data_IF_842056959043
#
_entry.id   IF_842056959043
#
_cell.length_a   1.000
_cell.length_b   1.000
_cell.length_c   1.000
_cell.angle_alpha   90.00
_cell.angle_beta   90.00
_cell.angle_gamma   90.00
#
_symmetry.space_group_name_H-M   'P 1'
#
loop_
_entity.id
_entity.type
_entity.pdbx_description
1 polymer ?
#
# COMPACT_ATOMS: atom_id res chain seq x y z
N UNK A 1 10.33 -30.92 11.61
CA UNK A 1 9.76 -30.05 11.55
C UNK A 1 8.92 -29.10 10.31
N UNK A 2 7.53 -29.67 10.03
CA UNK A 2 7.45 -29.63 8.47
C UNK A 2 6.87 -27.93 8.35
N UNK A 3 7.50 -27.41 7.76
CA UNK A 3 7.26 -25.87 7.97
C UNK A 3 5.96 -25.69 7.34
N UNK A 4 4.82 -25.41 8.34
CA UNK A 4 3.46 -25.25 7.95
C UNK A 4 3.43 -24.26 7.17
N UNK A 5 2.73 -24.40 6.02
CA UNK A 5 2.23 -23.43 5.13
C UNK A 5 1.33 -22.27 5.42
N UNK A 6 1.60 -21.09 5.07
CA UNK A 6 0.94 -19.65 5.40
C UNK A 6 -1.19 -19.78 5.77
N UNK A 7 -1.42 -21.21 5.21
CA UNK A 7 -2.97 -21.51 5.32
C UNK A 7 -3.20 -22.15 6.50
N UNK A 8 -2.47 -23.10 6.41
CA UNK A 8 -2.24 -24.47 8.03
C UNK A 8 -2.04 -23.25 9.13
N UNK A 9 -1.44 -22.36 9.09
CA UNK A 9 -0.93 -22.15 10.41
C UNK A 9 -2.05 -21.22 11.00
N UNK A 10 -3.50 -21.30 9.98
CA UNK A 10 -4.73 -20.13 10.24
C UNK A 10 -6.15 -21.47 10.40
N UNK A 11 -5.72 -22.47 10.19
CA UNK A 11 -6.34 -23.59 10.05
C UNK A 11 -6.25 -24.78 10.37
N UNK A 12 -4.95 -25.19 10.84
CA UNK A 12 -4.39 -26.44 11.95
C UNK A 12 -4.94 -26.15 13.43
N UNK A 13 -5.77 -27.08 13.91
CA UNK A 13 -6.31 -27.19 14.99
C UNK A 13 -5.20 -27.21 16.25
N UNK A 14 -4.34 -27.07 15.88
CA UNK A 14 -3.16 -27.22 16.85
C UNK A 14 -2.45 -25.73 17.09
N UNK A 15 -3.32 -25.00 16.42
CA UNK A 15 -2.95 -23.00 16.20
C UNK A 15 -4.10 -22.44 16.90
N UNK A 16 -5.54 -23.69 17.51
CA UNK A 16 -6.55 -22.79 17.86
C UNK A 16 -6.19 -21.91 19.32
N UNK A 17 -6.89 -21.08 19.26
CA UNK A 17 -6.59 -20.06 20.71
C UNK A 17 -7.09 -20.95 21.64
N UNK A 18 -6.73 -21.22 23.10
CA UNK A 18 -6.80 -22.31 23.85
C UNK A 18 -7.00 -21.01 24.91
N UNK A 19 -8.66 -20.49 24.79
CA UNK A 19 -9.35 -19.57 25.10
C UNK A 19 -9.73 -19.51 26.52
N UNK A 20 -9.52 -20.35 27.57
CA UNK A 20 -9.53 -20.69 28.75
C UNK A 20 -8.04 -20.12 29.83
N UNK A 21 -7.02 -20.49 29.04
CA UNK A 21 -5.99 -19.78 29.19
C UNK A 21 -5.89 -18.59 28.77
N UNK A 22 -5.83 -18.39 27.68
CA UNK A 22 -5.60 -16.60 27.10
C UNK A 22 -6.29 -15.66 27.64
N UNK A 23 -7.95 -15.45 27.48
CA UNK A 23 -9.09 -14.85 28.63
C UNK A 23 -8.88 -14.56 30.28
N UNK A 24 -8.30 -15.54 30.73
CA UNK A 24 -7.71 -15.20 32.20
C UNK A 24 -6.91 -14.59 32.25
N UNK A 25 -5.43 -14.41 31.18
CA UNK A 25 -4.69 -13.28 31.48
C UNK A 25 -5.04 -12.12 31.08
N UNK A 26 -4.35 -11.40 32.43
CA UNK A 26 -5.32 -9.68 32.60
C UNK A 26 -4.66 -8.79 31.60
N UNK A 27 -3.13 -9.30 31.37
CA UNK A 27 -2.68 -8.14 29.93
C UNK A 27 -2.18 -9.29 28.84
N UNK A 28 -2.13 -8.50 28.05
CA UNK A 28 -1.70 -9.51 26.72
C UNK A 28 -0.21 -8.44 26.45
N UNK A 29 0.85 -8.94 25.63
CA UNK A 29 1.79 -8.07 24.97
C UNK A 29 0.83 -7.85 23.44
N UNK A 30 1.20 -6.49 22.76
CA UNK A 30 0.86 -6.24 21.46
C UNK A 30 0.62 -7.25 20.62
N UNK A 31 1.81 -8.22 20.62
CA UNK A 31 1.63 -9.21 19.70
C UNK A 31 0.86 -10.55 19.90
N UNK A 32 0.99 -10.38 21.39
CA UNK A 32 -0.49 -11.55 21.75
C UNK A 32 -1.68 -11.24 21.51
N UNK A 33 -2.10 -9.90 21.80
CA UNK A 33 -3.26 -9.47 21.58
C UNK A 33 -3.78 -9.76 19.79
N UNK A 34 -3.14 -9.03 18.81
CA UNK A 34 -3.12 -9.56 17.79
C UNK A 34 -3.35 -10.96 17.47
N UNK A 35 -2.69 -11.89 17.69
CA UNK A 35 -2.99 -13.88 17.51
C UNK A 35 -3.94 -13.72 18.15
N UNK A 36 -4.56 -13.44 19.23
CA UNK A 36 -5.46 -13.32 20.23
C UNK A 36 -6.66 -13.04 19.54
N UNK A 37 -6.89 -11.85 18.58
CA UNK A 37 -8.04 -11.43 17.88
C UNK A 37 -8.28 -12.27 16.77
N UNK A 38 -7.16 -13.32 16.19
CA UNK A 38 -8.27 -14.06 14.90
C UNK A 38 -8.17 -15.49 15.11
N UNK A 39 -8.76 -15.31 16.64
CA UNK A 39 -8.64 -16.35 17.64
C UNK A 39 -7.65 -17.82 17.26
N UNK A 40 -6.35 -17.11 17.26
CA UNK A 40 -5.16 -18.03 17.20
C UNK A 40 -4.28 -17.69 18.23
N UNK A 41 -3.51 -19.07 19.00
CA UNK A 41 -2.55 -19.18 19.76
C UNK A 41 -1.20 -18.26 19.58
N UNK A 42 -1.00 -17.28 20.60
CA UNK A 42 0.09 -16.19 20.21
C UNK A 42 1.86 -17.39 20.30
N UNK A 43 1.88 -18.38 20.52
CA UNK A 43 2.63 -19.46 20.30
C UNK A 43 3.25 -20.18 19.14
N UNK A 44 1.84 -19.95 18.59
CA UNK A 44 2.08 -20.70 16.92
C UNK A 44 1.97 -19.53 15.86
N UNK A 45 1.23 -18.44 16.60
CA UNK A 45 0.99 -17.58 15.42
C UNK A 45 1.34 -16.01 15.67
N UNK A 46 2.87 -15.63 15.63
CA UNK A 46 3.18 -14.53 15.83
C UNK A 46 3.86 -14.00 14.57
N UNK A 47 4.09 -12.71 14.63
CA UNK A 47 4.67 -11.86 13.39
C UNK A 47 6.09 -12.86 12.35
N UNK A 48 6.76 -13.51 13.33
CA UNK A 48 7.89 -14.28 12.97
C UNK A 48 7.35 -15.48 11.99
N UNK A 49 6.60 -15.42 12.15
CA UNK A 49 6.29 -17.27 11.86
C UNK A 49 4.81 -17.12 10.33
N UNK A 50 4.49 -15.95 10.52
CA UNK A 50 3.56 -15.41 9.70
C UNK A 50 4.25 -14.45 8.69
N UNK A 51 5.05 -13.72 8.50
CA UNK A 51 6.17 -12.55 7.77
C UNK A 51 6.50 -13.78 6.76
N UNK A 52 6.98 -14.51 6.41
CA UNK A 52 7.00 -14.98 5.38
C UNK A 52 5.70 -15.69 4.02
N UNK A 53 4.92 -15.54 4.85
CA UNK A 53 3.21 -15.72 3.95
C UNK A 53 2.73 -14.66 3.71
N UNK A 54 2.94 -13.56 4.88
CA UNK A 54 2.29 -12.56 4.00
C UNK A 54 1.91 -11.58 2.17
N UNK A 55 2.68 -12.42 1.16
CA UNK A 55 2.35 -11.96 0.51
C UNK A 55 1.95 -13.07 -0.36
N UNK A 56 1.60 -13.86 0.37
CA UNK A 56 0.80 -15.39 -0.49
C UNK A 56 -0.52 -16.20 0.29
N UNK A 57 -0.39 -15.62 1.29
CA UNK A 57 -1.80 -16.26 2.17
C UNK A 57 -2.43 -14.99 2.79
N UNK A 58 -3.85 -15.01 1.62
CA UNK A 58 -4.66 -14.01 2.65
C UNK A 58 -4.78 -13.65 4.16
N UNK A 59 -4.71 -14.64 4.54
CA UNK A 59 -5.11 -14.84 6.20
C UNK A 59 -3.80 -13.96 6.41
N UNK A 60 -2.19 -14.40 6.47
CA UNK A 60 -1.12 -14.00 6.27
C UNK A 60 -1.50 -12.49 6.06
N UNK A 61 -1.98 -12.06 5.12
CA UNK A 61 -1.95 -10.66 4.58
C UNK A 61 -3.08 -9.59 5.61
N UNK A 62 -3.92 -10.01 6.14
CA UNK A 62 -4.69 -9.54 6.43
C UNK A 62 -4.29 -9.91 8.82
N UNK A 63 -3.55 -10.73 8.89
CA UNK A 63 -2.61 -10.19 10.21
C UNK A 63 -1.72 -9.19 9.86
N UNK A 64 -0.77 -9.18 9.39
CA UNK A 64 -0.25 -7.88 8.69
C UNK A 64 -0.68 -6.77 8.95
N UNK A 65 -2.03 -6.36 8.29
CA UNK A 65 -2.62 -5.03 8.31
C UNK A 65 -2.95 -5.10 9.93
N UNK A 66 -3.80 -5.74 10.61
CA UNK A 66 -4.25 -5.91 12.01
C UNK A 66 -3.01 -5.24 12.66
N UNK A 67 -1.70 -6.08 12.15
CA UNK A 67 -0.43 -5.79 13.29
C UNK A 67 -0.52 -4.46 12.72
N UNK A 68 -0.07 -3.47 11.82
CA UNK A 68 0.05 -2.10 11.32
C UNK A 68 -1.08 -1.25 12.30
N UNK A 69 -2.16 -1.06 12.10
CA UNK A 69 -2.84 -0.67 13.12
C UNK A 69 -2.64 -0.81 14.35
N UNK A 70 -2.43 -1.56 14.94
CA UNK A 70 -2.09 -1.78 16.26
C UNK A 70 -0.96 -1.23 17.03
N UNK A 71 0.13 -1.31 16.36
CA UNK A 71 1.14 -0.55 16.67
C UNK A 71 1.60 1.16 15.78
N UNK A 72 0.70 1.24 14.90
CA UNK A 72 0.73 2.74 14.88
C UNK A 72 -0.41 3.43 16.09
N UNK A 73 -1.58 2.77 16.10
CA UNK A 73 -2.17 3.19 17.50
C UNK A 73 -1.37 2.87 18.72
N UNK A 74 -0.71 2.11 18.99
CA UNK A 74 0.44 2.36 20.16
C UNK A 74 1.64 3.15 20.04
N UNK A 75 2.13 3.39 18.64
CA UNK A 75 2.80 4.89 18.43
C UNK A 75 2.68 5.60 19.04
N UNK A 76 1.26 6.60 18.70
CA UNK A 76 0.10 7.36 19.10
C UNK A 76 -0.30 7.62 20.46
N UNK A 77 0.36 6.52 21.32
CA UNK A 77 0.33 6.61 22.51
C UNK A 77 -1.67 5.94 23.19
N UNK A 78 -2.14 5.58 21.95
CA UNK A 78 -3.53 5.31 22.72
C UNK A 78 -3.66 3.55 23.31
N UNK A 79 -2.67 2.87 22.60
CA UNK A 79 -2.44 1.47 23.41
C UNK A 79 -1.53 1.74 24.16
N UNK A 80 -1.21 0.80 25.34
CA UNK A 80 -0.07 0.45 26.07
C UNK A 80 0.49 -0.96 25.65
N UNK A 81 1.65 -1.13 26.12
CA UNK A 81 2.29 -2.39 25.50
C UNK A 81 2.95 -2.89 26.75
N UNK A 82 2.77 -3.85 28.07
CA UNK A 82 1.55 -4.71 27.36
C UNK A 82 0.03 -3.91 28.03
N UNK A 83 -0.68 -4.82 27.07
CA UNK A 83 -2.48 -3.84 27.36
C UNK A 83 -2.87 -5.11 27.78
N UNK A 84 -4.39 -4.29 28.71
CA UNK A 84 -4.95 -4.72 29.64
C UNK A 84 -6.29 -6.10 28.81
N UNK A 85 -6.30 -7.07 28.98
CA UNK A 85 -6.93 -7.92 27.56
C UNK A 85 -8.31 -7.23 27.78
N UNK A 86 -9.10 -6.73 28.74
CA UNK A 86 -10.68 -5.79 28.04
C UNK A 86 -10.68 -4.66 27.41
N UNK A 87 -9.31 -4.18 28.07
CA UNK A 87 -8.58 -2.77 26.89
C UNK A 87 -9.29 -3.39 25.38
N UNK A 88 -7.96 -4.11 25.07
CA UNK A 88 -8.00 -4.32 24.18
C UNK A 88 -9.22 -4.62 23.13
N UNK A 89 -9.82 -5.73 23.52
CA UNK A 89 -11.15 -6.06 23.25
C UNK A 89 -12.10 -5.12 23.06
N UNK A 90 -12.15 -4.18 23.56
CA UNK A 90 -13.08 -2.48 23.97
C UNK A 90 -12.66 -2.28 22.68
N UNK A 91 -11.56 -1.74 22.81
CA UNK A 91 -10.52 -1.32 21.96
C UNK A 91 -10.92 -1.55 20.30
N UNK A 92 -10.73 -3.05 20.05
CA UNK A 92 -11.16 -3.27 18.79
C UNK A 92 -13.17 -3.44 18.16
N UNK A 93 -13.62 -3.40 19.43
CA UNK A 93 -14.93 -3.18 19.35
C UNK A 93 -15.66 -1.19 18.39
N UNK A 94 -14.46 -0.43 19.17
CA UNK A 94 -14.58 0.53 18.83
C UNK A 94 -14.50 0.49 17.35
N UNK A 95 -13.25 0.45 16.62
CA UNK A 95 -13.14 0.31 15.77
C UNK A 95 -13.58 -0.11 14.67
N UNK A 96 -14.32 -1.13 14.52
CA UNK A 96 -15.11 -1.97 14.09
C UNK A 96 -14.10 -3.52 13.70
N UNK A 97 -12.87 -3.50 14.09
CA UNK A 97 -11.95 -4.12 14.11
C UNK A 97 -12.45 -5.58 14.59
N UNK A 98 -12.74 -6.82 14.18
CA UNK A 98 -13.58 -8.24 14.36
C UNK A 98 -12.26 -8.57 14.90
N UNK A 99 -12.65 -9.22 16.66
CA UNK A 99 -11.83 -9.94 17.44
C UNK A 99 -12.66 -11.09 17.52
N UNK A 100 -12.25 -12.38 16.85
CA UNK A 100 -12.57 -14.26 17.39
C UNK A 100 -12.41 -14.11 18.80
N UNK A 101 -13.22 -13.28 19.83
CA UNK A 101 -12.58 -13.82 21.20
C UNK A 101 -13.81 -14.29 21.75
N UNK A 102 -14.69 -14.58 21.00
CA UNK A 102 -16.34 -14.75 21.27
C UNK A 102 -16.86 -13.87 21.93
N UNK A 103 -18.79 -13.95 22.30
CA UNK A 103 -19.63 -13.12 22.91
C UNK A 103 -18.97 -13.21 24.12
N UNK A 104 -17.64 -12.35 24.30
CA UNK A 104 -17.59 -12.11 26.04
C UNK A 104 -18.18 -11.39 26.86
N UNK A 105 -19.64 -11.97 27.69
CA UNK A 105 -19.96 -11.25 29.00
C UNK A 105 -18.72 -10.72 29.31
N UNK A 106 -18.60 -9.75 29.24
CA UNK A 106 -17.87 -8.64 30.23
C UNK A 106 -18.12 -8.82 31.66
N UNK A 107 -17.43 -10.12 32.32
CA UNK A 107 -17.86 -9.88 34.10
C UNK A 107 -17.49 -8.72 34.52
N UNK A 108 -18.60 -8.29 34.82
CA UNK A 108 -18.91 -7.77 36.25
C UNK A 108 -18.03 -6.66 36.85
N UNK A 109 -16.90 -6.01 36.12
CA UNK A 109 -16.16 -4.76 36.32
C UNK A 109 -16.81 -3.57 36.19
N UNK A 110 -17.19 -3.15 36.25
CA UNK A 110 -17.65 -1.40 35.78
C UNK A 110 -15.99 -1.14 35.54
N UNK A 111 -15.63 -0.60 34.10
CA UNK A 111 -14.81 0.17 33.92
C UNK A 111 -14.27 1.01 35.20
N UNK A 112 -12.83 1.55 35.78
CA UNK A 112 -12.45 2.70 35.85
C UNK A 112 -12.48 3.74 34.60
N UNK A 113 -13.62 4.45 34.58
CA UNK A 113 -14.19 5.43 33.77
C UNK A 113 -12.67 6.16 33.38
N UNK A 114 -12.40 5.61 32.06
CA UNK A 114 -11.20 6.02 31.87
C UNK A 114 -11.25 6.97 30.22
N UNK A 115 -10.80 8.17 30.26
CA UNK A 115 -10.09 8.79 30.84
C UNK A 115 -10.96 9.33 31.84
N UNK A 116 -10.47 9.13 33.58
CA UNK A 116 -11.05 9.66 34.06
C UNK A 116 -10.27 11.44 33.56
N UNK A 117 -10.71 13.01 33.64
CA UNK A 117 -10.28 14.04 33.41
C UNK A 117 -8.97 14.11 34.44
N UNK A 118 -7.59 13.87 33.71
CA UNK A 118 -6.64 13.74 34.56
C UNK A 118 -6.87 15.80 35.05
N UNK A 119 -7.26 15.91 36.13
CA UNK A 119 -7.09 17.05 36.99
C UNK A 119 -5.74 17.57 36.69
N UNK A 120 -5.36 18.64 36.24
CA UNK A 120 -4.17 19.14 36.40
C UNK A 120 -3.96 19.36 37.65
N UNK A 121 -3.80 18.78 38.66
CA UNK A 121 -3.71 18.52 39.94
C UNK A 121 -1.68 18.41 39.91
N UNK A 122 -0.78 19.72 40.23
CA UNK A 122 0.63 19.79 40.41
C UNK A 122 0.35 19.16 42.01
N UNK A 123 1.02 17.69 41.95
CA UNK A 123 1.72 17.30 43.39
C UNK A 123 2.71 18.24 43.19
N UNK A 124 3.03 18.67 44.16
CA UNK A 124 4.30 18.81 44.81
C UNK A 124 4.78 18.13 45.71
N UNK A 125 5.10 16.46 44.66
CA UNK A 125 5.82 15.49 44.87
C UNK A 125 7.62 15.91 44.41
N UNK A 126 8.29 16.05 45.69
CA UNK A 126 9.60 16.10 45.57
C UNK A 126 10.17 15.20 44.21
N UNK A 127 10.48 16.76 42.94
CA UNK A 127 11.49 16.09 41.94
C UNK A 127 12.26 15.61 42.40
N UNK A 128 12.88 13.98 42.31
CA UNK A 128 14.24 13.60 42.75
C UNK A 128 15.28 14.35 41.50
N UNK A 129 15.77 15.40 41.72
CA UNK A 129 17.16 15.67 41.34
C UNK A 129 16.42 15.59 39.75
N UNK A 130 16.79 16.61 38.73
CA UNK A 130 17.14 16.64 37.39
C UNK A 130 17.28 14.85 36.64
N UNK A 131 16.41 14.41 35.79
CA UNK A 131 16.57 13.44 34.56
C UNK A 131 18.14 13.98 34.33
N UNK A 132 18.99 14.07 35.09
CA UNK A 132 19.96 13.88 33.84
C UNK A 132 19.91 12.91 32.60
N UNK A 133 19.56 13.05 31.90
CA UNK A 133 19.15 12.72 30.13
C UNK A 133 21.02 12.26 29.94
N UNK A 134 20.32 10.90 29.57
CA UNK A 134 22.04 10.08 29.72
C UNK A 134 22.10 10.92 28.21
N UNK A 135 23.72 11.28 28.23
CA UNK A 135 24.42 12.71 26.60
C UNK A 135 24.28 11.77 25.88
N UNK A 136 24.41 10.15 25.94
CA UNK A 136 24.38 9.34 24.85
C UNK A 136 23.27 8.86 24.01
N UNK A 137 22.03 9.12 25.16
CA UNK A 137 20.23 9.18 24.38
C UNK A 137 19.93 10.49 23.23
N UNK A 138 20.70 11.56 24.28
CA UNK A 138 20.21 12.64 23.78
C UNK A 138 21.03 13.08 22.26
N UNK A 139 22.15 12.75 22.13
CA UNK A 139 23.18 12.52 21.55
C UNK A 139 22.88 11.67 19.98
N UNK A 140 22.40 10.74 20.42
CA UNK A 140 21.40 9.69 19.49
C UNK A 140 20.21 9.67 19.04
N UNK A 141 19.50 10.73 19.67
CA UNK A 141 17.96 11.34 19.21
C UNK A 141 18.97 12.51 18.35
N UNK A 142 19.48 13.23 18.53
CA UNK A 142 19.80 14.31 17.17
C UNK A 142 20.50 14.02 15.91
N UNK A 143 21.24 12.33 16.42
CA UNK A 143 21.66 11.82 15.40
C UNK A 143 20.82 11.17 14.48
N UNK A 144 19.55 10.78 14.74
CA UNK A 144 18.35 10.23 14.03
C UNK A 144 18.06 11.18 13.49
N UNK A 145 17.35 12.07 13.82
CA UNK A 145 17.06 13.38 13.88
C UNK A 145 17.17 13.51 12.32
N UNK A 146 19.03 13.50 12.80
CA UNK A 146 19.89 14.75 11.35
C UNK A 146 19.77 13.37 10.27
N UNK A 147 19.99 12.10 10.49
CA UNK A 147 19.44 11.10 9.38
C UNK A 147 18.00 11.03 9.08
N UNK A 148 16.76 11.45 9.54
CA UNK A 148 15.82 11.43 8.91
C UNK A 148 15.35 12.67 7.89
N UNK A 149 16.05 13.74 9.00
CA UNK A 149 16.09 15.53 7.41
C UNK A 149 16.96 14.71 6.21
N UNK A 150 18.05 14.29 6.40
CA UNK A 150 18.35 14.06 5.68
C UNK A 150 18.02 13.05 4.23
N UNK A 151 17.59 12.18 4.91
CA UNK A 151 16.49 11.04 3.84
C UNK A 151 15.30 11.58 3.53
N UNK A 152 14.70 12.57 4.50
CA UNK A 152 13.53 13.27 3.88
C UNK A 152 14.28 14.64 2.31
N UNK A 153 15.23 15.08 2.61
CA UNK A 153 15.62 15.43 1.60
C UNK A 153 16.06 14.94 0.25
N UNK A 154 16.31 13.81 0.37
CA UNK A 154 17.05 12.72 -0.58
C UNK A 154 15.73 12.42 -1.22
N UNK A 155 14.69 11.90 -0.58
CA UNK A 155 13.10 11.81 -1.34
C UNK A 155 12.77 12.38 -2.24
N UNK A 156 12.79 14.22 -1.75
CA UNK A 156 12.23 15.19 -1.90
C UNK A 156 12.79 15.72 -3.71
N UNK A 157 14.21 15.14 -3.52
CA UNK A 157 15.49 15.38 -4.78
C UNK A 157 14.63 14.21 -5.90
N UNK A 158 14.82 13.31 -5.31
CA UNK A 158 14.75 12.09 -5.96
C UNK A 158 12.57 12.39 -7.00
N UNK A 159 11.89 12.99 -6.31
CA UNK A 159 10.72 12.98 -6.43
C UNK A 159 10.63 14.10 -7.74
N UNK A 160 11.21 15.37 -7.55
CA UNK A 160 11.86 16.18 -8.37
C UNK A 160 12.51 15.85 -9.48
N UNK A 161 13.29 14.89 -9.63
CA UNK A 161 13.79 14.37 -10.44
C UNK A 161 13.16 13.90 -11.81
N UNK A 162 12.31 12.48 -10.57
CA UNK A 162 11.36 11.91 -11.29
C UNK A 162 10.15 12.77 -12.11
N UNK A 163 9.55 13.62 -11.48
CA UNK A 163 8.53 14.73 -12.57
C UNK A 163 9.31 15.45 -13.78
N UNK A 164 10.67 15.71 -13.24
CA UNK A 164 11.05 16.11 -14.89
C UNK A 164 11.40 15.34 -15.82
N UNK A 165 11.86 13.66 -15.16
CA UNK A 165 12.10 12.56 -16.11
C UNK A 165 10.95 12.43 -16.49
N UNK A 166 9.53 12.57 -16.22
CA UNK A 166 8.45 12.26 -16.54
C UNK A 166 8.26 13.29 -17.76
N UNK A 167 8.26 14.50 -17.26
CA UNK A 167 7.69 15.56 -18.27
C UNK A 167 8.89 15.18 -19.54
N UNK A 168 9.96 14.81 -19.60
CA UNK A 168 10.54 14.65 -20.61
C UNK A 168 10.13 13.02 -21.31
N UNK A 169 9.98 12.23 -20.87
CA UNK A 169 9.34 10.79 -21.66
C UNK A 169 8.16 11.09 -22.11
N UNK A 170 7.02 12.00 -22.06
CA UNK A 170 5.90 12.29 -22.33
C UNK A 170 6.11 13.16 -23.03
N UNK A 171 6.06 12.96 -24.66
CA UNK A 171 6.02 13.42 -25.87
C UNK A 171 4.93 14.57 -25.48
N UNK A 172 5.60 16.12 -25.82
CA UNK A 172 3.91 16.38 -25.43
C UNK A 172 3.09 16.61 -26.78
N UNK A 173 1.94 16.95 -25.76
CA UNK A 173 0.18 16.44 -26.83
C UNK A 173 0.97 17.29 -27.93
N UNK A 174 1.09 18.25 -28.42
CA UNK A 174 1.45 18.71 -29.63
C UNK A 174 2.28 18.08 -30.34
N UNK A 175 4.08 17.93 -30.10
CA UNK A 175 4.32 16.59 -30.87
C UNK A 175 4.10 15.28 -31.02
N UNK A 176 2.95 14.51 -30.21
CA UNK A 176 2.56 13.49 -30.69
C UNK A 176 1.61 13.31 -31.65
N UNK A 177 0.78 14.79 -31.80
CA UNK A 177 -0.38 15.21 -33.00
C UNK A 177 0.65 15.09 -33.96
N UNK A 178 1.96 15.91 -34.35
CA UNK A 178 2.36 16.35 -35.67
C UNK A 178 2.97 15.06 -35.74
N UNK A 179 3.79 14.28 -35.23
CA UNK A 179 4.24 12.89 -35.72
C UNK A 179 2.98 12.06 -35.94
N UNK A 180 2.04 11.77 -35.35
CA UNK A 180 0.79 11.16 -36.19
C UNK A 180 -0.08 11.68 -37.33
N UNK A 181 -0.16 12.73 -37.03
CA UNK A 181 -0.28 13.67 -38.78
C UNK A 181 0.65 13.34 -40.36
N UNK A 182 2.03 13.20 -39.25
CA UNK A 182 3.21 13.03 -40.54
C UNK A 182 3.09 11.52 -40.87
N UNK A 183 2.77 10.50 -39.87
CA UNK A 183 2.68 8.79 -40.14
C UNK A 183 1.24 8.54 -41.06
N UNK A 184 -0.01 9.39 -40.32
CA UNK A 184 -1.09 9.39 -41.59
C UNK A 184 -0.94 9.87 -42.89
N UNK A 185 -0.39 10.91 -43.15
CA UNK A 185 0.28 11.33 -44.79
C UNK A 185 1.04 10.27 -45.04
N UNK A 186 1.65 10.38 -44.75
CA UNK A 186 2.94 8.59 -45.47
C UNK A 186 2.00 7.25 -45.13
N UNK A 187 1.24 7.14 -44.90
CA UNK A 187 0.35 5.85 -44.95
C UNK A 187 -0.49 6.23 -46.01
N UNK A 188 -1.08 6.89 -46.09
CA UNK A 188 -1.76 7.43 -47.72
C UNK A 188 -1.52 7.60 -48.39
N UNK A 189 -0.32 8.70 -48.70
CA UNK A 189 0.39 8.97 -50.01
C UNK A 189 1.43 7.80 -50.68
N UNK A 190 2.16 7.01 -49.32
CA UNK A 190 2.87 6.14 -50.26
C UNK A 190 2.59 4.70 -50.04
N UNK A 191 1.60 4.02 -49.31
CA UNK A 191 1.15 2.78 -49.08
C UNK A 191 -0.48 2.47 -49.46
N UNK A 192 -0.96 3.72 -49.60
CA UNK A 192 -2.51 4.33 -50.13
C UNK A 192 -3.43 3.22 -49.04
N UNK A 193 -3.13 4.00 -47.92
CA UNK A 193 -4.34 3.64 -46.60
C UNK A 193 -5.25 4.24 -46.99
N UNK A 194 -6.56 3.93 -46.29
CA UNK A 194 -7.41 4.62 -46.76
C UNK A 194 -8.94 3.81 -45.91
N UNK A 195 -9.03 4.55 -44.94
CA UNK A 195 -9.84 4.20 -43.49
C UNK A 195 -11.30 3.59 -44.09
N UNK A 196 -12.09 3.80 -45.09
CA UNK A 196 -13.19 3.88 -45.58
C UNK A 196 -13.03 2.61 -46.10
N UNK A 197 -11.94 1.49 -46.33
CA UNK A 197 -11.69 0.40 -46.61
C UNK A 197 -11.97 -0.46 -46.10
N UNK A 198 -12.86 -1.29 -45.81
CA UNK A 198 -12.81 -2.91 -45.09
C UNK A 198 -11.62 -3.75 -44.99
N UNK A 199 -10.71 -3.89 -45.85
CA UNK A 199 -9.59 -4.72 -46.15
C UNK A 199 -8.89 -3.79 -47.12
N UNK A 200 -8.37 -3.14 -46.81
CA UNK A 200 -6.69 -2.58 -47.57
C UNK A 200 -5.54 -3.69 -46.94
N UNK A 201 -4.06 -3.28 -48.15
CA UNK A 201 -3.32 -4.04 -48.28
C UNK A 201 -2.06 -3.37 -47.94
N UNK A 202 -2.39 -1.56 -47.47
CA UNK A 202 -1.73 -0.66 -46.86
C UNK A 202 -0.95 -1.20 -45.49
N UNK A 203 -1.38 -2.14 -44.76
CA UNK A 203 -1.18 -2.72 -43.27
C UNK A 203 0.62 -3.46 -43.71
N UNK A 204 -0.30 -4.63 -44.55
CA UNK A 204 0.81 -5.39 -45.09
C UNK A 204 1.71 -4.94 -46.13
N UNK A 205 1.75 -3.84 -46.68
CA UNK A 205 3.00 -2.86 -47.73
C UNK A 205 3.88 -2.28 -46.68
N UNK A 206 3.48 -1.83 -45.09
CA UNK A 206 3.90 -0.89 -44.25
C UNK A 206 4.66 -2.07 -43.43
N UNK A 207 4.35 -3.45 -42.86
CA UNK A 207 4.88 -4.51 -42.59
C UNK A 207 6.16 -4.75 -43.53
N UNK A 208 6.20 -5.19 -44.73
CA UNK A 208 7.12 -5.43 -45.65
C UNK A 208 8.31 -3.84 -46.10
N UNK A 209 7.96 -2.73 -45.43
CA UNK A 209 8.64 -1.68 -45.33
C UNK A 209 9.57 -1.75 -43.96
N UNK A 210 8.87 -1.78 -43.09
CA UNK A 210 9.53 -2.05 -41.69
C UNK A 210 10.62 -3.20 -41.71
N UNK A 211 10.19 -4.14 -42.47
CA UNK A 211 11.38 -5.21 -42.07
C UNK A 211 12.66 -4.89 -42.84
N UNK A 212 12.83 -3.87 -43.53
CA UNK A 212 13.95 -3.75 -44.99
C UNK A 212 14.43 -2.65 -43.69
N UNK A 213 14.55 -2.66 -42.33
CA UNK A 213 14.76 -1.72 -41.80
C UNK A 213 15.21 -2.38 -40.17
N UNK A 214 15.03 -3.78 -40.60
CA UNK A 214 14.93 -4.64 -39.23
C UNK A 214 14.03 -4.31 -38.04
N UNK A 215 12.91 -3.55 -38.05
CA UNK A 215 11.98 -3.03 -37.44
C UNK A 215 10.88 -4.30 -37.18
N UNK A 216 10.33 -4.87 -36.34
CA UNK A 216 9.49 -5.87 -36.09
C UNK A 216 7.79 -5.16 -35.67
N UNK A 217 7.04 -4.63 -36.13
CA UNK A 217 5.74 -4.35 -35.12
C UNK A 217 4.37 -5.36 -35.66
N UNK A 218 3.39 -5.38 -34.82
CA UNK A 218 2.41 -6.23 -35.16
C UNK A 218 1.74 -5.78 -35.88
N UNK A 219 0.67 -6.54 -36.47
CA UNK A 219 -0.33 -5.91 -37.92
C UNK A 219 -1.11 -5.23 -36.64
N UNK A 220 -1.51 -5.72 -35.87
CA UNK A 220 -2.77 -5.33 -35.12
C UNK A 220 -2.30 -3.42 -34.58
N UNK A 221 -1.10 -3.45 -34.50
CA UNK A 221 -0.20 -2.58 -33.14
C UNK A 221 -0.51 -1.38 -34.80
N UNK A 222 -0.42 -1.80 -35.54
CA UNK A 222 -0.12 -1.13 -36.78
C UNK A 222 -1.44 -0.39 -37.06
N UNK A 223 -2.60 -1.46 -37.25
CA UNK A 223 -4.02 -0.78 -37.09
C UNK A 223 -4.64 0.33 -36.38
N UNK A 224 -4.03 0.07 -35.33
CA UNK A 224 -4.33 0.85 -34.43
C UNK A 224 -3.85 1.90 -34.34
N UNK A 225 -2.41 2.07 -34.65
CA UNK A 225 -2.10 3.76 -34.83
C UNK A 225 -2.56 4.60 -36.33
N UNK A 226 -2.96 3.64 -37.21
CA UNK A 226 -3.39 4.38 -38.57
C UNK A 226 -4.66 4.57 -38.19
N UNK A 227 -5.60 4.11 -36.94
CA UNK A 227 -6.82 4.42 -37.01
C UNK A 227 -6.44 5.83 -35.66
N UNK A 228 -6.10 5.47 -34.98
CA UNK A 228 -5.87 6.59 -33.63
C UNK A 228 -4.92 8.07 -35.05
N UNK A 229 -4.54 7.52 -36.00
CA UNK A 229 -3.86 8.66 -37.14
C UNK A 229 -4.87 9.28 -37.62
N UNK A 230 -5.63 8.78 -38.31
CA UNK A 230 -6.68 9.13 -38.98
C UNK A 230 -7.93 9.75 -38.36
N UNK A 231 -8.44 9.40 -36.81
CA UNK A 231 -9.06 10.29 -35.67
C UNK A 231 -8.76 11.58 -35.42
N UNK A 232 -7.15 11.67 -35.00
CA UNK A 232 -6.69 12.49 -34.88
C UNK A 232 -6.71 13.88 -35.91
N UNK A 233 -6.61 13.39 -37.25
CA UNK A 233 -6.59 14.02 -38.36
C UNK A 233 -7.87 14.74 -38.77
N UNK A 234 -9.23 13.52 -38.68
CA UNK A 234 -10.45 14.52 -38.76
C UNK A 234 -10.65 15.30 -37.54
N UNK A 235 -10.46 15.48 -36.29
CA UNK A 235 -10.49 16.26 -35.28
C UNK A 235 -10.12 17.80 -35.43
N UNK A 236 -9.02 17.90 -36.24
CA UNK A 236 -8.13 19.06 -36.76
C UNK A 236 -8.41 19.88 -38.21
N UNK A 237 -9.61 18.61 -38.44
CA UNK A 237 -10.10 19.39 -39.87
C UNK A 237 -10.95 20.23 -39.54
N UNK A 238 -11.05 21.77 -39.70
CA UNK A 238 -11.59 22.82 -39.54
C UNK A 238 -12.87 22.31 -40.36
N UNK A 239 -14.30 22.69 -40.02
CA UNK A 239 -15.28 22.50 -40.42
C UNK A 239 -15.57 23.59 -41.84
N UNK A 240 -15.08 23.31 -42.63
CA UNK A 240 -14.92 23.98 -43.92
C UNK A 240 -16.53 23.63 -44.24
N UNK A 241 -17.85 24.57 -44.56
CA UNK A 241 -18.81 24.23 -45.32
C UNK A 241 -19.98 23.08 -45.32
N UNK A 242 -20.88 23.46 -43.90
CA UNK A 242 -21.94 23.20 -43.90
C UNK A 242 -22.91 24.65 -44.06
N UNK A 243 -23.08 24.85 -45.68
CA UNK A 243 -23.80 25.69 -45.87
C UNK A 243 -24.64 25.36 -47.24
#
# INVERSE_FOLDING_TARGET
MEALDGDRLFTDADTELERDFWLKKPRWTLEQAIAISFGRDPRYVNWTTVEPYASSSNHAYEYYKRRLIVLDTHAEGYLPDPIPSAEFIRWTLRINLHCDVGEYELYGHAPPSWPPSVPMQSTPTARPDALQTDPKLTDLLRQTQAECARLEARVQQLEQELELAEEQRVMKAPERSALTMLVYAMARGLYGYDPSRLKGDATSKILRALDRFDLSLDEKTIRKYLRQAHNEVQKLKPRENQD
#
